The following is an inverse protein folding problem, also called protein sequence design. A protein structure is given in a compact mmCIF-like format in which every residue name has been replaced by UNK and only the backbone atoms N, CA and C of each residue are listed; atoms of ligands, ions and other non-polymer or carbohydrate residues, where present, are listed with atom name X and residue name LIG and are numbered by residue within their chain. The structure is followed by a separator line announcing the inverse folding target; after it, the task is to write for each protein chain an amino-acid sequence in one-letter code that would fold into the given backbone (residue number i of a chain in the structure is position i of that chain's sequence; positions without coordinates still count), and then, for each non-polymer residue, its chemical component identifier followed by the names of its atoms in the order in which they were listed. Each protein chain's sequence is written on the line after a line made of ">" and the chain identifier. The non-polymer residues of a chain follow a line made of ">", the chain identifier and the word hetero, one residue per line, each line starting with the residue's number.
data_IF_396192489883
#
_entry.id   IF_396192489883
#
_cell.length_a   1.000
_cell.length_b   1.000
_cell.length_c   1.000
_cell.angle_alpha   90.00
_cell.angle_beta   90.00
_cell.angle_gamma   90.00
#
_symmetry.space_group_name_H-M   'P 1'
#
loop_
_entity.id
_entity.type
_entity.pdbx_description
1 polymer ?
#
# COMPACT_ATOMS: atom_id res chain seq x y z
N UNK A 1 8.19 -5.85 -17.70
CA UNK A 1 6.89 -6.60 -18.71
C UNK A 1 6.36 -7.90 -17.67
N UNK A 2 8.01 -8.60 -16.96
CA UNK A 2 7.52 -9.69 -16.36
C UNK A 2 6.80 -9.42 -15.05
N UNK A 3 5.63 -9.44 -14.09
CA UNK A 3 5.15 -9.13 -13.06
C UNK A 3 4.66 -10.76 -12.44
N UNK A 4 5.17 -10.70 -11.04
CA UNK A 4 4.49 -11.70 -10.16
C UNK A 4 3.71 -11.51 -8.83
N UNK A 5 2.52 -12.11 -8.25
CA UNK A 5 1.89 -12.10 -7.54
C UNK A 5 1.90 -13.58 -6.83
N UNK A 6 2.18 -13.12 -5.61
CA UNK A 6 1.81 -14.65 -4.59
C UNK A 6 1.42 -14.18 -3.13
N UNK A 7 1.21 -14.95 -2.42
CA UNK A 7 0.55 -15.20 -1.22
C UNK A 7 1.41 -15.58 0.09
N UNK A 8 2.52 -14.46 0.87
CA UNK A 8 3.35 -14.85 1.96
C UNK A 8 2.40 -16.05 2.96
N UNK A 9 3.04 -17.29 3.38
CA UNK A 9 2.24 -18.00 3.79
C UNK A 9 2.62 -18.05 5.24
N UNK A 10 3.17 -17.34 5.59
CA UNK A 10 3.97 -16.74 7.48
C UNK A 10 2.72 -16.04 7.66
N UNK A 11 2.29 -14.78 6.53
CA UNK A 11 1.57 -13.66 6.97
C UNK A 11 0.18 -13.89 6.45
N UNK A 12 0.13 -14.65 5.46
CA UNK A 12 -1.13 -14.49 4.84
C UNK A 12 -1.33 -13.13 3.44
N UNK A 13 -0.20 -12.37 3.76
CA UNK A 13 -0.13 -11.21 2.71
C UNK A 13 -0.06 -11.46 1.24
N UNK A 14 -0.68 -10.98 0.11
CA UNK A 14 -0.52 -10.85 -0.75
C UNK A 14 0.21 -9.69 -1.19
N UNK A 15 1.64 -10.31 -1.83
CA UNK A 15 2.47 -9.93 -2.31
C UNK A 15 2.62 -9.62 -3.87
N UNK A 16 3.80 -8.45 -4.65
CA UNK A 16 3.11 -8.39 -5.97
C UNK A 16 4.23 -7.50 -6.46
N UNK A 17 4.61 -7.65 -7.99
CA UNK A 17 5.34 -6.49 -8.29
C UNK A 17 6.89 -6.47 -8.57
N UNK A 18 7.13 -5.74 -8.75
CA UNK A 18 8.52 -4.73 -8.64
C UNK A 18 8.62 -3.69 -8.69
N UNK A 19 10.21 -2.99 -8.68
CA UNK A 19 10.44 -1.98 -8.83
C UNK A 19 10.22 -0.95 -10.10
N UNK A 20 9.84 -2.05 -11.09
CA UNK A 20 9.96 -1.90 -12.27
C UNK A 20 8.60 -1.53 -13.08
N UNK A 21 7.28 -1.70 -12.11
CA UNK A 21 6.51 -2.23 -12.43
C UNK A 21 5.48 -0.98 -11.85
N UNK A 22 3.78 -1.09 -12.80
CA UNK A 22 3.00 0.06 -11.85
C UNK A 22 1.54 -0.57 -11.49
N UNK A 23 1.65 -1.74 -10.76
CA UNK A 23 0.43 -2.61 -10.02
C UNK A 23 -0.55 -2.06 -9.21
N UNK A 24 -0.76 -0.86 -8.93
CA UNK A 24 -1.64 -0.17 -8.17
C UNK A 24 -2.21 1.07 -8.92
N UNK A 25 -3.01 1.79 -7.80
CA UNK A 25 -3.61 3.71 -8.67
C UNK A 25 -2.26 4.18 -8.37
N UNK A 26 -1.73 4.16 -8.17
CA UNK A 26 -0.29 5.03 -7.94
C UNK A 26 0.72 5.16 -9.37
N UNK A 27 0.42 4.75 -10.57
CA UNK A 27 1.01 4.22 -11.76
C UNK A 27 1.43 4.79 -12.48
N UNK A 28 2.23 5.78 -12.23
CA UNK A 28 2.78 6.42 -13.50
C UNK A 28 4.09 6.23 -13.39
N UNK A 29 4.29 5.91 -14.92
CA UNK A 29 5.52 5.51 -15.53
C UNK A 29 6.24 6.92 -16.18
N UNK A 30 7.55 6.69 -15.47
CA UNK A 30 8.33 7.97 -16.36
C UNK A 30 8.73 7.87 -17.81
N UNK A 31 8.95 8.79 -18.55
CA UNK A 31 8.36 8.90 -19.57
C UNK A 31 9.34 10.37 -20.11
N UNK A 32 10.19 10.82 -19.42
CA UNK A 32 11.27 11.79 -20.09
C UNK A 32 12.86 11.19 -20.85
N UNK A 33 13.14 11.40 -21.34
CA UNK A 33 14.39 10.91 -21.92
C UNK A 33 15.35 12.36 -21.15
N UNK A 34 15.33 13.12 -21.46
CA UNK A 34 16.27 14.16 -20.83
C UNK A 34 16.43 14.47 -19.68
N UNK A 35 15.47 13.85 -18.79
CA UNK A 35 15.29 13.64 -17.18
C UNK A 35 15.70 12.13 -16.81
N UNK A 36 15.87 11.15 -17.68
CA UNK A 36 16.54 9.95 -17.39
C UNK A 36 15.49 8.96 -16.81
N UNK A 37 13.98 9.43 -16.93
CA UNK A 37 13.36 8.96 -16.05
C UNK A 37 12.63 7.90 -17.09
N UNK A 38 12.25 7.64 -17.96
CA UNK A 38 11.63 6.84 -19.26
C UNK A 38 12.04 5.45 -18.55
N UNK A 39 10.62 4.53 -18.61
CA UNK A 39 10.78 3.74 -18.63
C UNK A 39 10.50 2.67 -17.23
N UNK A 40 10.87 3.66 -16.10
CA UNK A 40 11.20 4.13 -14.44
C UNK A 40 10.11 4.41 -13.90
N UNK A 41 9.19 3.48 -13.21
CA UNK A 41 7.74 4.07 -12.18
C UNK A 41 8.32 4.98 -11.02
N UNK A 42 7.63 6.14 -11.11
CA UNK A 42 7.72 7.26 -10.17
C UNK A 42 7.58 6.50 -9.01
N UNK A 43 6.52 5.67 -8.70
CA UNK A 43 5.58 5.01 -7.43
C UNK A 43 5.46 3.48 -7.40
N UNK A 44 6.42 2.80 -7.77
CA UNK A 44 6.00 1.16 -7.75
C UNK A 44 6.09 1.10 -6.10
N UNK A 45 4.81 0.55 -5.89
CA UNK A 45 4.18 0.13 -4.67
C UNK A 45 4.15 -1.72 -4.97
N UNK A 46 5.32 -2.13 -5.52
CA UNK A 46 5.61 -3.61 -4.76
C UNK A 46 5.97 -4.32 -3.28
N UNK A 47 5.39 -5.67 -3.30
CA UNK A 47 5.32 -6.32 -2.14
C UNK A 47 3.77 -6.18 -1.68
N UNK A 48 3.82 -6.06 -0.07
CA UNK A 48 2.32 -5.67 0.26
C UNK A 48 1.34 -4.44 0.38
N UNK A 49 0.89 -3.48 -0.28
CA UNK A 49 -0.02 -2.53 -0.40
C UNK A 49 -1.06 -2.69 0.33
N UNK A 50 -0.94 -1.88 1.29
CA UNK A 50 -1.63 -2.06 2.74
C UNK A 50 -3.45 -2.18 2.25
N UNK A 51 -3.83 -1.39 1.20
CA UNK A 51 -5.24 -1.44 0.47
C UNK A 51 -5.77 -2.80 -0.02
N UNK A 52 -4.64 -3.60 -0.34
CA UNK A 52 -4.90 -5.14 -1.51
C UNK A 52 -4.88 -5.72 -0.27
N UNK A 53 -4.47 -5.73 1.34
CA UNK A 53 -4.47 -6.78 2.29
C UNK A 53 -5.92 -6.59 3.19
N UNK A 54 -6.25 -4.86 3.22
CA UNK A 54 -8.11 -5.03 3.83
C UNK A 54 -9.29 -5.58 2.65
N UNK A 55 -8.97 -5.46 1.38
CA UNK A 55 -9.81 -5.66 0.61
C UNK A 55 -10.05 -7.39 0.55
N UNK A 56 -8.64 -7.90 0.37
CA UNK A 56 -8.13 -9.36 0.34
C UNK A 56 -9.09 -9.90 1.65
N UNK A 57 -8.36 -9.09 2.87
CA UNK A 57 -9.74 -9.70 4.13
C UNK A 57 -11.05 -9.17 4.32
N UNK A 58 -11.38 -8.64 3.66
CA UNK A 58 -13.16 -8.13 3.49
C UNK A 58 -13.65 -9.20 2.93
N UNK A 59 -12.87 -9.41 1.92
CA UNK A 59 -13.45 -10.94 0.50
C UNK A 59 -13.40 -11.98 0.92
N UNK A 60 -12.12 -12.29 1.64
CA UNK A 60 -12.05 -13.87 2.24
C UNK A 60 -13.20 -13.80 3.52
N UNK A 61 -13.20 -12.91 3.85
CA UNK A 61 -14.22 -12.89 5.26
C UNK A 61 -16.10 -12.94 4.80
N UNK A 62 -16.26 -12.49 3.83
CA UNK A 62 -17.75 -12.74 2.89
C UNK A 62 -17.49 -14.19 2.29
N UNK A 63 -16.53 -14.34 1.39
CA UNK A 63 -16.72 -15.66 1.29
C UNK A 63 -16.70 -17.22 2.14
N UNK A 64 -16.01 -16.43 2.97
CA UNK A 64 -16.52 -18.10 4.63
C UNK A 64 -17.67 -17.66 4.68
N UNK A 65 -18.52 -16.20 4.85
CA UNK A 65 -19.39 -16.15 4.84
C UNK A 65 -20.71 -16.93 4.00
N UNK A 66 -20.34 -16.80 2.68
CA UNK A 66 -21.48 -17.54 2.10
C UNK A 66 -21.08 -19.05 1.71
N UNK A 67 -19.83 -19.22 1.77
CA UNK A 67 -19.94 -20.83 2.52
C UNK A 67 -20.39 -21.52 3.35
N UNK A 68 -20.75 -20.32 4.41
CA UNK A 68 -21.40 -21.24 5.68
C UNK A 68 -23.16 -21.11 5.49
N UNK A 69 -22.70 -20.34 4.76
CA UNK A 69 -24.64 -19.82 4.54
C UNK A 69 -25.02 -20.77 3.03
N UNK A 70 -23.78 -22.05 2.64
CA UNK A 70 -24.15 -22.68 1.27
C UNK A 70 -24.76 -21.87 0.29
N UNK A 71 -24.39 -20.54 0.11
CA UNK A 71 -24.18 -19.90 -1.61
C UNK A 71 -23.52 -19.87 -2.26
N UNK A 72 -22.16 -20.58 -1.49
CA UNK A 72 -20.95 -21.44 -2.55
C UNK A 72 -20.57 -22.54 -2.14
N UNK A 73 -20.07 -23.23 -2.72
CA UNK A 73 -19.40 -24.69 -2.49
C UNK A 73 -18.45 -24.79 -2.24
N UNK A 74 -17.39 -24.25 -2.64
CA UNK A 74 -15.94 -23.17 -2.13
C UNK A 74 -15.85 -22.67 -0.98
N UNK A 75 -15.05 -23.91 -0.11
CA UNK A 75 -14.98 -23.37 1.59
C UNK A 75 -13.42 -22.71 1.59
N UNK A 76 -12.77 -23.14 0.61
CA UNK A 76 -11.29 -22.67 0.86
C UNK A 76 -10.37 -23.03 -0.66
N UNK A 77 -9.10 -22.57 -0.93
CA UNK A 77 -8.11 -22.69 -1.09
C UNK A 77 -7.33 -23.59 -1.28
N UNK A 78 -6.60 -24.32 -2.70
CA UNK A 78 -5.39 -25.18 -2.62
C UNK A 78 -4.24 -24.91 -2.85
N UNK A 79 -3.28 -25.39 -2.80
CA UNK A 79 -2.33 -24.92 -3.83
C UNK A 79 -0.99 -26.12 -3.18
N UNK A 80 -0.80 -27.05 -4.29
CA UNK A 80 -0.27 -28.14 -3.82
C UNK A 80 -0.53 -29.04 -2.54
N UNK A 81 0.26 -29.21 -1.46
CA UNK A 81 -0.26 -29.98 -0.50
C UNK A 81 -0.91 -29.16 0.55
N UNK A 82 -0.86 -27.54 0.42
CA UNK A 82 -1.42 -26.80 1.39
C UNK A 82 -2.83 -26.44 0.88
N UNK A 83 -3.60 -26.26 2.10
CA UNK A 83 -5.12 -25.73 1.71
C UNK A 83 -5.39 -24.94 2.83
N UNK A 84 -6.52 -23.58 2.77
CA UNK A 84 -6.55 -23.07 3.75
C UNK A 84 -8.43 -23.07 3.57
N UNK A 85 -8.67 -22.42 4.47
CA UNK A 85 -10.15 -22.40 4.68
C UNK A 85 -10.29 -20.59 3.91
N UNK A 86 -11.24 -20.06 3.47
CA UNK A 86 -11.39 -18.96 3.77
C UNK A 86 -10.79 -17.94 4.86
N UNK A 87 -11.98 -18.27 5.65
CA UNK A 87 -11.52 -17.53 7.21
C UNK A 87 -10.21 -18.11 7.73
N UNK A 88 -9.61 -19.16 7.31
CA UNK A 88 -8.33 -19.58 8.11
C UNK A 88 -7.37 -18.46 6.94
N UNK A 89 -7.22 -17.98 5.92
CA UNK A 89 -6.86 -17.12 5.88
C UNK A 89 -6.75 -15.99 5.90
N UNK A 90 -8.73 -15.26 5.82
CA UNK A 90 -8.73 -13.82 6.43
C UNK A 90 -7.81 -13.78 7.95
N UNK A 91 -7.83 -14.91 8.98
CA UNK A 91 -7.17 -15.07 9.97
C UNK A 91 -5.81 -14.51 10.00
N UNK A 92 -5.16 -15.29 9.28
CA UNK A 92 -3.72 -15.22 9.55
C UNK A 92 -3.12 -13.72 8.73
N UNK A 93 -3.90 -13.00 7.83
CA UNK A 93 -4.05 -11.67 7.60
C UNK A 93 -4.30 -10.69 8.85
N UNK A 94 -5.00 -11.19 9.68
CA UNK A 94 -5.61 -9.98 10.55
C UNK A 94 -4.36 -10.13 11.81
N UNK A 95 -4.19 -11.53 11.93
CA UNK A 95 -2.86 -11.46 12.97
C UNK A 95 -1.63 -11.20 12.72
N UNK A 96 -1.44 -10.70 11.88
CA UNK A 96 -0.27 -10.28 11.27
C UNK A 96 -0.07 -8.75 11.06
N UNK A 97 -1.53 -8.02 10.70
CA UNK A 97 -1.69 -7.04 9.63
C UNK A 97 -0.78 -5.55 10.48
N UNK A 98 -1.71 -5.47 12.35
CA UNK A 98 -0.77 -4.76 12.77
C UNK A 98 0.47 -4.47 13.41
N UNK A 99 1.21 -6.16 13.41
CA UNK A 99 2.49 -6.24 13.51
C UNK A 99 3.34 -6.26 12.58
N UNK A 100 3.42 -5.92 11.32
CA UNK A 100 3.82 -5.44 9.99
C UNK A 100 3.29 -4.15 9.32
N UNK A 101 2.55 -3.65 9.51
CA UNK A 101 1.75 -2.26 9.04
C UNK A 101 2.28 -1.03 10.29
N UNK A 102 1.73 -0.95 11.51
CA UNK A 102 1.36 -0.17 12.38
C UNK A 102 3.30 0.18 12.33
N UNK A 103 3.45 1.60 12.39
CA UNK A 103 4.81 2.17 12.94
C UNK A 103 4.27 3.07 14.07
N UNK A 104 4.58 2.38 15.44
CA UNK A 104 4.26 3.03 16.95
C UNK A 104 5.38 4.09 17.26
N UNK A 105 5.02 5.07 17.78
CA UNK A 105 5.58 5.93 18.59
C UNK A 105 7.31 5.75 18.71
N UNK A 106 7.86 4.56 19.39
CA UNK A 106 8.98 4.25 19.53
C UNK A 106 9.75 3.66 18.87
N UNK A 107 9.47 2.79 17.40
CA UNK A 107 9.92 2.40 16.53
C UNK A 107 10.94 2.89 15.86
N UNK A 108 11.99 2.30 16.16
CA UNK A 108 13.08 2.77 15.63
C UNK A 108 13.81 2.03 14.57
N UNK A 109 14.17 3.11 13.01
CA UNK A 109 14.32 1.73 11.82
C UNK A 109 15.05 3.14 11.27
N UNK A 110 15.88 2.65 9.95
CA UNK A 110 16.76 3.53 9.21
C UNK A 110 15.89 4.64 8.15
N UNK A 111 14.54 4.03 7.92
CA UNK A 111 13.72 4.40 6.90
C UNK A 111 12.97 5.03 7.68
N UNK A 112 12.50 5.33 8.32
CA UNK A 112 10.82 5.36 9.39
C UNK A 112 11.06 6.95 9.36
N UNK A 113 10.32 7.65 8.63
CA UNK A 113 10.16 9.17 8.40
C UNK A 113 8.85 9.44 9.58
N UNK A 114 7.97 8.70 9.62
CA UNK A 114 7.19 9.33 10.35
C UNK A 114 6.32 8.19 11.44
N UNK A 115 5.64 8.48 12.90
CA UNK A 115 5.30 7.89 13.93
C UNK A 115 3.81 7.50 13.84
N UNK A 116 3.41 6.62 14.80
CA UNK A 116 1.94 6.58 14.72
C UNK A 116 1.37 6.34 13.26
N UNK A 117 1.27 5.90 12.38
CA UNK A 117 1.11 5.83 10.85
C UNK A 117 0.98 4.07 10.43
N UNK A 118 0.09 3.58 9.37
CA UNK A 118 0.08 2.83 8.90
C UNK A 118 1.13 2.80 7.46
N UNK A 119 2.54 1.87 7.43
CA UNK A 119 2.83 1.70 6.24
C UNK A 119 2.10 1.77 4.94
N UNK A 120 2.87 1.84 4.20
CA UNK A 120 1.74 2.02 2.46
C UNK A 120 2.24 0.87 2.20
N UNK A 121 3.27 -0.16 2.27
CA UNK A 121 3.58 -1.46 2.09
C UNK A 121 4.40 -2.45 2.81
N UNK A 122 4.39 -3.41 2.66
CA UNK A 122 5.21 -4.38 3.65
C UNK A 122 5.98 -4.86 2.48
N UNK A 123 7.80 -4.74 2.60
CA UNK A 123 8.42 -6.10 1.67
C UNK A 123 8.68 -5.25 0.41
N UNK A 124 8.51 -3.79 0.11
CA UNK A 124 8.72 -3.53 -1.12
C UNK A 124 10.53 -3.50 -1.42
N UNK A 125 10.80 -3.77 -2.66
CA UNK A 125 11.53 -3.49 -3.11
C UNK A 125 12.45 -2.23 -2.83
N UNK A 126 12.58 -1.51 -2.68
CA UNK A 126 12.85 0.24 -2.14
C UNK A 126 12.04 -0.15 -0.45
N UNK A 127 13.16 -0.22 0.22
CA UNK A 127 12.73 -0.61 1.99
C UNK A 127 12.14 0.85 2.06
N UNK A 128 12.42 1.86 1.91
CA UNK A 128 12.06 3.38 2.45
C UNK A 128 10.36 3.54 1.72
N UNK A 129 9.81 2.63 1.05
CA UNK A 129 8.41 3.09 0.37
C UNK A 129 8.03 2.48 1.17
N UNK A 130 8.24 1.30 1.52
CA UNK A 130 7.10 0.74 3.53
C UNK A 130 6.89 1.70 3.75
N UNK A 131 7.72 3.01 4.72
CA UNK A 131 7.78 3.67 5.59
C UNK A 131 7.07 4.89 5.04
N UNK A 132 6.94 5.26 4.10
CA UNK A 132 6.29 6.76 3.55
C UNK A 132 4.50 6.73 4.29
N UNK A 133 4.25 8.38 4.98
CA UNK A 133 2.44 8.23 5.09
C UNK A 133 2.16 8.74 3.78
N UNK A 134 1.37 7.57 3.12
CA UNK A 134 0.28 8.27 2.01
C UNK A 134 -0.99 7.60 2.58
N UNK A 135 -1.76 8.32 1.82
CA UNK A 135 -3.09 8.04 1.95
C UNK A 135 -4.28 6.68 1.77
N UNK A 136 -2.73 5.75 1.17
CA UNK A 136 -3.44 4.23 0.75
C UNK A 136 -4.14 3.90 1.94
N UNK A 137 -3.74 4.04 2.82
CA UNK A 137 -3.98 3.15 4.69
C UNK A 137 -5.35 3.40 4.28
N UNK A 138 -6.20 4.57 4.57
CA UNK A 138 -7.58 4.90 4.78
C UNK A 138 -9.01 4.14 4.03
N UNK A 139 -8.14 3.84 2.71
CA UNK A 139 -8.61 2.94 2.52
C UNK A 139 -8.96 1.34 3.17
N UNK A 140 -8.13 0.58 3.44
CA UNK A 140 -7.73 -0.32 4.84
C UNK A 140 -8.79 -0.07 5.70
N UNK A 141 -8.47 1.02 6.22
CA UNK A 141 -9.41 1.69 7.51
C UNK A 141 -10.77 1.86 7.35
N UNK A 142 -11.28 2.18 5.74
CA UNK A 142 -12.67 2.42 5.47
C UNK A 142 -13.33 0.96 5.43
N UNK A 143 -12.32 0.12 4.60
CA UNK A 143 -12.97 -1.41 3.70
C UNK A 143 -13.02 -2.44 5.49
N UNK A 144 -11.76 -2.21 6.49
CA UNK A 144 -11.88 -3.54 7.09
C UNK A 144 -10.83 -2.95 8.48
N UNK A 145 -11.89 -1.75 9.29
CA UNK A 145 -11.30 -0.92 10.15
C UNK A 145 -11.26 -1.96 11.50
N UNK A 146 -11.57 -3.61 11.19
CA UNK A 146 -11.12 -4.48 12.56
C UNK A 146 -9.69 -5.31 12.13
N UNK A 147 -9.01 -4.93 11.55
CA UNK A 147 -7.75 -5.16 11.30
C UNK A 147 -6.37 -4.74 12.12
N UNK A 148 -7.00 -3.70 12.92
CA UNK A 148 -5.72 -3.06 14.09
C UNK A 148 -6.83 -2.90 14.57
N UNK A 149 -5.98 -2.36 16.05
CA UNK A 149 -6.67 -1.82 17.49
C UNK A 149 -7.01 -0.28 16.94
N UNK A 150 -8.77 0.25 17.52
CA UNK A 150 -9.36 1.40 17.07
C UNK A 150 -8.02 2.29 17.82
N UNK A 151 -7.78 2.33 18.85
CA UNK A 151 -6.48 3.31 19.26
C UNK A 151 -5.70 3.63 18.12
N UNK A 152 -5.00 2.88 17.85
CA UNK A 152 -3.66 3.19 16.80
C UNK A 152 -4.54 3.17 15.34
N UNK A 153 -5.44 2.92 15.57
CA UNK A 153 -6.19 3.34 13.89
C UNK A 153 -6.72 5.03 14.22
N UNK A 154 -7.04 5.37 14.91
CA UNK A 154 -7.65 6.84 15.43
C UNK A 154 -5.93 7.79 15.46
N UNK A 155 -4.96 7.37 15.70
CA UNK A 155 -3.52 7.88 15.91
C UNK A 155 -3.08 8.18 14.19
N UNK A 156 -3.24 7.00 13.63
CA UNK A 156 -2.74 7.36 12.34
C UNK A 156 -3.40 7.85 11.04
N UNK A 157 -5.06 7.66 12.17
CA UNK A 157 -5.70 9.04 10.88
C UNK A 157 -5.91 10.20 11.27
N UNK A 158 -5.43 10.96 12.47
CA UNK A 158 -4.87 11.95 12.94
C UNK A 158 -3.91 12.30 12.21
N UNK A 159 -2.96 11.48 11.77
CA UNK A 159 -1.26 11.51 10.71
C UNK A 159 -1.86 12.03 9.52
N UNK A 160 -2.67 11.15 8.98
CA UNK A 160 -3.70 11.69 7.60
C UNK A 160 -4.06 12.94 7.74
N UNK A 161 -4.78 13.42 8.73
CA UNK A 161 -5.15 14.66 8.73
C UNK A 161 -4.98 15.92 8.79
N UNK A 162 -3.83 15.65 9.63
CA UNK A 162 -2.42 16.63 10.01
C UNK A 162 -1.97 16.61 8.67
N UNK A 163 -1.29 16.07 7.80
CA UNK A 163 -0.18 15.74 7.08
C UNK A 163 -1.00 15.51 5.10
N UNK A 164 -2.07 14.89 5.28
CA UNK A 164 -2.19 14.42 3.95
C UNK A 164 -3.22 15.34 3.56
N UNK A 165 -4.56 15.81 4.79
CA UNK A 165 -5.44 16.25 4.26
C UNK A 165 -5.27 17.91 3.85
N UNK A 166 -5.65 17.64 2.49
CA UNK A 166 -5.91 19.24 1.74
C UNK A 166 -7.16 19.81 1.52
N UNK A 167 -7.54 21.24 1.34
CA UNK A 167 -8.69 21.68 1.35
C UNK A 167 -9.70 21.09 0.22
N UNK A 168 -9.23 20.56 -0.50
CA UNK A 168 -10.38 19.29 -1.51
C UNK A 168 -9.87 17.87 -1.47
N UNK A 169 -8.82 17.37 -1.08
CA UNK A 169 -8.17 16.27 -1.59
C UNK A 169 -7.11 16.19 -0.49
N UNK A 170 -6.56 14.33 -0.25
CA UNK A 170 -5.65 13.70 -0.23
C UNK A 170 -4.29 14.44 -1.13
N UNK A 171 -3.17 14.67 0.17
CA UNK A 171 -1.81 14.27 -0.87
C UNK A 171 -1.46 13.15 -1.15
N UNK A 172 -0.71 12.55 -2.02
CA UNK A 172 -0.82 11.49 -2.20
C UNK A 172 0.76 10.73 -1.25
N UNK A 173 1.29 11.71 -0.97
CA UNK A 173 2.90 11.81 -0.01
C UNK A 173 2.91 13.03 0.82
N UNK A 174 3.11 12.53 2.19
CA UNK A 174 3.85 13.50 3.15
C UNK A 174 4.52 14.48 2.76
N UNK A 175 4.35 15.75 2.67
CA UNK A 175 4.82 17.05 2.38
C UNK A 175 6.95 17.44 3.50
N UNK A 176 7.05 16.53 4.03
CA UNK A 176 8.12 16.34 4.88
C UNK A 176 9.12 15.32 4.11
N UNK A 177 8.38 14.64 3.20
CA UNK A 177 9.05 13.56 2.28
C UNK A 177 9.90 14.32 1.50
N UNK A 178 11.17 13.67 1.41
CA UNK A 178 11.96 14.42 0.10
C UNK A 178 12.03 14.50 -1.26
N UNK A 179 10.79 13.72 -1.60
CA UNK A 179 10.37 12.91 -2.83
C UNK A 179 9.31 13.73 -2.97
N UNK A 180 8.55 14.75 -1.81
CA UNK A 180 7.55 15.20 -2.01
C UNK A 180 7.65 16.59 -3.40
N UNK A 181 6.64 16.52 -3.77
CA UNK A 181 6.53 17.46 -4.98
C UNK A 181 5.16 17.87 -5.14
N UNK A 182 3.83 18.57 -5.00
CA UNK A 182 2.92 19.18 -5.11
C UNK A 182 2.51 19.48 -6.22
N UNK A 183 3.28 20.18 -6.95
CA UNK A 183 2.78 20.93 -8.46
C UNK A 183 2.64 19.95 -9.57
N UNK A 184 1.79 18.97 -10.40
CA UNK A 184 1.89 18.35 -11.32
C UNK A 184 1.48 19.07 -12.67
N UNK A 185 2.74 18.91 -13.20
CA UNK A 185 2.44 19.59 -14.99
C UNK A 185 3.20 18.31 -15.51
N UNK A 186 2.13 17.60 -16.20
CA UNK A 186 2.56 16.57 -17.23
C UNK A 186 3.75 16.55 -18.79
N UNK A 187 3.33 18.59 -18.91
CA UNK A 187 3.71 18.79 -19.95
C UNK A 187 5.71 19.34 -19.85
N UNK A 188 5.99 19.36 -18.61
CA UNK A 188 7.42 19.90 -18.31
C UNK A 188 8.37 18.89 -19.02
N UNK A 189 8.91 19.45 -19.65
CA UNK A 189 10.05 19.21 -20.67
C UNK A 189 11.88 19.40 -19.83
N UNK A 190 11.81 19.95 -18.83
CA UNK A 190 12.66 20.04 -18.28
C UNK A 190 13.56 18.64 -17.97
N UNK A 191 14.60 19.38 -17.27
CA UNK A 191 15.83 18.35 -17.13
C UNK A 191 15.03 17.29 -15.10
N UNK A 192 14.74 18.04 -14.44
CA UNK A 192 14.69 17.51 -13.28
C UNK A 192 13.56 16.15 -13.14
N UNK A 193 14.37 15.63 -12.74
CA UNK A 193 13.46 14.05 -12.81
C UNK A 193 12.22 13.97 -11.87
N UNK A 194 12.25 14.56 -10.80
CA UNK A 194 11.34 14.72 -9.72
C UNK A 194 9.88 15.38 -10.69
N UNK A 195 9.97 15.97 -11.25
CA UNK A 195 8.71 16.97 -12.29
C UNK A 195 8.58 16.47 -13.13
N UNK A 196 9.86 16.10 -14.00
CA UNK A 196 10.24 16.03 -15.70
C UNK A 196 8.61 14.66 -16.38
N UNK A 197 7.51 15.31 -17.27
CA UNK A 197 6.78 14.70 -17.86
C UNK A 197 6.31 14.15 -16.91
N UNK A 198 5.59 14.83 -15.76
CA UNK A 198 4.50 14.60 -14.61
C UNK A 198 4.98 13.47 -13.42
N UNK A 199 6.41 13.17 -13.45
CA UNK A 199 7.29 12.15 -12.59
C UNK A 199 6.39 12.10 -11.18
N UNK A 200 5.88 13.13 -10.43
CA UNK A 200 5.34 13.87 -9.42
C UNK A 200 3.79 13.40 -9.40
N UNK A 201 3.11 12.89 -10.35
CA UNK A 201 1.89 12.74 -10.22
C UNK A 201 1.10 11.95 -9.30
N UNK A 202 2.21 10.76 -8.07
CA UNK A 202 1.47 10.70 -7.36
C UNK A 202 2.65 10.94 -5.99
N UNK A 203 3.43 11.63 -6.14
CA UNK A 203 4.52 12.41 -5.11
C UNK A 203 3.97 13.90 -4.42
N UNK A 204 2.29 14.11 -4.37
CA UNK A 204 2.47 15.02 -3.46
C UNK A 204 0.75 15.52 -3.98
N UNK A 205 0.69 15.73 -5.40
CA UNK A 205 -0.44 16.13 -5.76
C UNK A 205 -1.77 15.15 -5.05
#
# INVERSE_FOLDING_TARGET
>A
FNVKAYVDRTTGFIHGGNQWNCGTWMDKMGSSDKAGNRGEPATPRDGAAVEIQALAYSVLNAMSELANAGVIDKNGVSSGEESWAWSEWAEKIKKNFEEHFFVDENHDGQFVNQRNILKDTVGSTLEFTDYQLRCNFVVALATAPTLIDPHKAWLALDQAKEHLLGPLGMKTLDPSDWAYNGDYNNNDDGVDKKTAKGWNYHQGP
#
